data_IF_478784839787
#
_entry.id   IF_478784839787
#
_cell.length_a   1.000
_cell.length_b   1.000
_cell.length_c   1.000
_cell.angle_alpha   90.00
_cell.angle_beta   90.00
_cell.angle_gamma   90.00
#
_symmetry.space_group_name_H-M   'P 1'
#
loop_
_entity.id
_entity.type
_entity.pdbx_description
1 polymer ?
#
# COMPACT_ATOMS: atom_id res chain seq x y z
N UNK A 1 -18.08 -20.46 -3.49
CA UNK A 1 -17.17 -19.61 -3.99
C UNK A 1 -17.95 -18.09 -4.39
N UNK A 2 -18.05 -17.22 -3.61
CA UNK A 2 -18.92 -15.92 -4.39
C UNK A 2 -17.99 -15.02 -5.33
N UNK A 3 -18.36 -14.13 -5.46
CA UNK A 3 -17.46 -13.33 -6.19
C UNK A 3 -16.57 -12.55 -4.70
N UNK A 4 -16.92 -12.37 -3.77
CA UNK A 4 -16.83 -11.26 -2.16
C UNK A 4 -15.93 -12.11 -2.07
N UNK A 5 -15.99 -13.46 -1.42
CA UNK A 5 -14.98 -14.50 -1.22
C UNK A 5 -13.67 -14.92 -2.26
N UNK A 6 -14.36 -15.02 -3.65
CA UNK A 6 -12.88 -14.72 -4.59
C UNK A 6 -12.05 -13.63 -4.17
N UNK A 7 -12.70 -12.41 -3.72
CA UNK A 7 -11.94 -11.30 -4.37
C UNK A 7 -11.06 -10.89 -2.71
N UNK A 8 -11.53 -11.63 -1.62
CA UNK A 8 -11.19 -11.63 -0.56
C UNK A 8 -9.48 -12.98 -0.75
N UNK A 9 -9.83 -13.88 -0.98
CA UNK A 9 -8.76 -14.80 -1.21
C UNK A 9 -7.79 -13.92 -1.81
N UNK A 10 -7.97 -13.62 -3.21
CA UNK A 10 -7.19 -12.63 -3.87
C UNK A 10 -5.98 -11.56 -3.20
N UNK A 11 -6.80 -10.98 -2.47
CA UNK A 11 -6.36 -9.91 -1.47
C UNK A 11 -5.04 -11.04 -0.72
N UNK A 12 -5.79 -11.37 -0.01
CA UNK A 12 -5.07 -12.93 1.07
C UNK A 12 -3.70 -13.52 0.16
N UNK A 13 -3.69 -13.64 -0.71
CA UNK A 13 -2.72 -14.95 -1.77
C UNK A 13 -2.07 -13.50 -2.35
N UNK A 14 -1.97 -12.62 -2.33
CA UNK A 14 -1.42 -11.63 -2.92
C UNK A 14 -0.38 -10.75 -2.03
N UNK A 15 -0.97 -10.93 -0.93
CA UNK A 15 -0.18 -9.99 0.80
C UNK A 15 0.79 -11.34 0.85
N UNK A 16 0.91 -12.83 0.78
CA UNK A 16 1.63 -13.63 1.06
C UNK A 16 2.72 -13.53 -0.38
N UNK A 17 2.04 -13.69 -1.51
CA UNK A 17 3.58 -13.27 -2.52
C UNK A 17 4.40 -11.78 -2.48
N UNK A 18 3.53 -10.56 -1.71
CA UNK A 18 4.23 -9.43 -1.65
C UNK A 18 5.24 -9.83 -0.54
N UNK A 19 4.96 -10.65 0.75
CA UNK A 19 5.62 -10.52 1.85
C UNK A 19 6.86 -11.59 1.17
N UNK A 20 6.52 -12.94 0.39
CA UNK A 20 7.72 -13.61 0.08
C UNK A 20 8.86 -12.81 -0.68
N UNK A 21 7.83 -11.54 -1.76
CA UNK A 21 9.13 -10.98 -2.47
C UNK A 21 9.64 -10.01 -1.72
N UNK A 22 9.33 -9.43 -0.75
CA UNK A 22 9.98 -8.01 0.54
C UNK A 22 10.55 -8.31 1.32
N UNK A 23 10.52 -9.75 2.03
CA UNK A 23 10.25 -10.01 3.60
C UNK A 23 11.94 -9.84 4.09
N UNK A 24 13.03 -10.52 3.07
CA UNK A 24 14.42 -10.30 3.40
C UNK A 24 15.15 -9.08 2.30
N UNK A 25 14.54 -8.44 2.11
CA UNK A 25 15.14 -6.98 1.10
C UNK A 25 15.53 -6.00 2.53
N UNK A 26 17.02 -6.01 2.04
CA UNK A 26 17.79 -4.97 2.41
C UNK A 26 17.46 -3.55 2.41
N UNK A 27 17.77 -2.31 3.06
CA UNK A 27 17.43 -0.75 2.87
C UNK A 27 17.95 -0.76 1.33
N UNK A 28 19.49 -0.86 1.50
CA UNK A 28 19.94 -0.63 -0.27
C UNK A 28 19.11 -1.35 -1.68
N UNK A 29 18.70 -3.14 -1.10
CA UNK A 29 17.91 -3.18 -2.00
C UNK A 29 16.36 -2.53 -2.58
N UNK A 30 15.76 -2.14 -1.31
CA UNK A 30 14.56 -1.20 -1.33
C UNK A 30 14.59 -0.03 -1.85
N UNK A 31 15.76 0.42 -2.12
CA UNK A 31 16.43 1.34 -3.33
C UNK A 31 17.01 1.20 -4.66
N UNK A 32 16.91 0.33 -4.76
CA UNK A 32 17.54 -0.47 -5.98
C UNK A 32 16.51 -0.24 -6.96
N UNK A 33 17.35 -0.29 -8.34
CA UNK A 33 16.00 0.10 -9.59
C UNK A 33 16.67 -0.50 -10.79
N UNK A 34 15.89 -0.99 -11.49
CA UNK A 34 16.29 -1.46 -12.73
C UNK A 34 16.49 -1.14 -13.98
N UNK A 35 16.63 0.25 -13.87
CA UNK A 35 17.12 1.25 -14.82
C UNK A 35 16.83 2.68 -14.43
N UNK A 36 17.15 3.90 -15.17
CA UNK A 36 17.23 5.39 -14.82
C UNK A 36 16.02 5.73 -14.49
N UNK A 37 15.21 4.86 -15.35
CA UNK A 37 13.50 5.50 -15.21
C UNK A 37 12.82 4.43 -14.37
N UNK A 38 13.38 3.09 -14.36
CA UNK A 38 12.68 2.62 -13.18
C UNK A 38 12.50 3.28 -12.17
N UNK A 39 11.11 3.22 -11.03
CA UNK A 39 11.11 3.38 -9.56
C UNK A 39 11.74 2.12 -8.69
N UNK A 40 11.78 3.12 -7.82
CA UNK A 40 12.78 1.79 -6.68
C UNK A 40 11.35 1.00 -6.35
N UNK A 41 12.31 -0.16 -5.57
CA UNK A 41 10.84 -1.19 -4.50
C UNK A 41 10.53 -0.38 -3.45
N UNK A 42 11.34 0.28 -2.96
CA UNK A 42 10.48 1.22 -1.78
C UNK A 42 9.28 2.33 -2.41
N UNK A 43 9.57 2.60 -3.14
CA UNK A 43 8.31 3.77 -3.81
C UNK A 43 7.21 3.16 -4.58
N UNK A 44 7.65 1.88 -5.07
CA UNK A 44 6.36 0.95 -5.56
C UNK A 44 5.66 0.66 -4.41
N UNK A 45 6.13 -0.34 -3.70
CA UNK A 45 5.84 -0.68 -2.13
C UNK A 45 4.50 0.29 -1.52
N UNK A 46 5.36 1.12 -1.27
CA UNK A 46 4.55 2.51 -0.93
C UNK A 46 3.35 2.31 -1.76
N UNK A 47 3.40 3.03 -3.08
CA UNK A 47 2.73 3.79 -3.72
C UNK A 47 1.33 2.49 -3.98
N UNK A 48 1.89 1.31 -4.19
CA UNK A 48 0.93 -0.24 -4.40
C UNK A 48 -0.28 -0.01 -2.78
N UNK A 49 0.29 0.12 -2.10
CA UNK A 49 -0.08 0.43 -0.12
C UNK A 49 -1.30 1.39 -0.05
N UNK A 50 -0.30 2.38 -0.91
CA UNK A 50 -1.78 3.75 -0.84
C UNK A 50 -2.50 3.97 -1.80
N UNK A 51 -2.65 3.17 -2.71
CA UNK A 51 -3.67 3.09 -3.89
C UNK A 51 -4.54 2.14 -3.59
N UNK A 52 -4.00 1.18 -2.74
CA UNK A 52 -4.93 -0.03 -1.95
C UNK A 52 -6.42 1.28 -0.92
N UNK A 53 -5.42 1.82 -0.10
CA UNK A 53 -6.17 2.69 0.78
C UNK A 53 -7.08 3.84 -0.04
N UNK A 54 -6.53 4.14 -0.83
CA UNK A 54 -7.13 5.52 -1.38
C UNK A 54 -8.92 4.47 -2.38
N UNK A 55 -8.44 3.39 -2.74
CA UNK A 55 -9.75 2.92 -3.39
C UNK A 55 -10.60 2.55 -2.37
N UNK A 56 -10.02 1.49 -1.31
CA UNK A 56 -11.43 1.23 -0.17
C UNK A 56 -11.63 2.34 0.89
N UNK A 57 -11.10 3.70 1.25
CA UNK A 57 -11.19 4.44 2.17
C UNK A 57 -12.13 5.42 1.27
N UNK A 58 -11.48 5.82 0.66
CA UNK A 58 -11.58 6.87 -0.09
C UNK A 58 -12.90 6.80 -1.48
N UNK A 59 -12.94 5.74 -1.98
CA UNK A 59 -13.70 5.95 -3.42
C UNK A 59 -15.12 5.07 -3.15
N UNK A 60 -14.90 3.76 -2.33
CA UNK A 60 -15.53 2.76 -2.13
C UNK A 60 -16.34 3.18 -1.17
N UNK A 61 -15.82 3.60 0.16
CA UNK A 61 -16.37 3.74 1.48
C UNK A 61 -16.48 5.28 1.82
N UNK A 62 -16.27 5.84 0.69
CA UNK A 62 -16.54 7.36 1.22
C UNK A 62 -15.66 8.14 2.44
N UNK A 63 -14.65 7.72 3.08
CA UNK A 63 -13.88 7.63 4.30
C UNK A 63 -12.48 8.69 3.54
N UNK A 64 -12.29 9.02 5.12
CA UNK A 64 -10.99 9.53 5.08
C UNK A 64 -10.02 8.61 5.13
N UNK A 65 -8.91 8.53 4.23
CA UNK A 65 -7.71 7.34 4.02
C UNK A 65 -7.00 6.85 5.40
N UNK A 66 -7.00 5.84 5.48
CA UNK A 66 -6.32 5.58 6.86
C UNK A 66 -4.93 6.29 6.76
N UNK A 67 -4.14 6.48 5.75
CA UNK A 67 -2.93 7.70 5.41
C UNK A 67 -3.10 8.41 6.28
N UNK A 68 -4.00 9.04 6.50
CA UNK A 68 -4.67 10.53 7.12
C UNK A 68 -5.13 10.42 8.48
N UNK A 69 -6.04 9.82 8.61
CA UNK A 69 -6.94 9.09 9.41
C UNK A 69 -6.30 8.81 11.00
N UNK A 70 -4.81 8.08 10.48
CA UNK A 70 -4.42 6.71 11.56
C UNK A 70 -2.98 7.89 11.48
N UNK A 71 -2.83 8.83 11.19
CA UNK A 71 -1.57 9.73 10.98
C UNK A 71 -0.13 9.14 10.40
N UNK A 72 -0.39 7.84 9.56
CA UNK A 72 0.55 7.60 8.26
C UNK A 72 1.59 8.43 7.68
N UNK A 73 0.51 9.54 7.50
CA UNK A 73 1.19 11.06 6.77
C UNK A 73 2.52 11.47 7.43
N UNK A 74 1.94 11.59 8.90
CA UNK A 74 2.80 12.40 9.47
C UNK A 74 3.92 11.39 9.90
N UNK A 75 3.85 9.95 10.23
CA UNK A 75 5.05 9.20 10.23
C UNK A 75 5.71 9.24 8.97
N UNK A 76 5.75 9.29 8.18
CA UNK A 76 6.36 9.28 6.81
C UNK A 76 6.55 10.76 6.30
N UNK A 77 6.19 11.95 7.05
CA UNK A 77 6.64 12.89 6.61
C UNK A 77 6.36 13.48 5.00
N UNK A 78 5.06 12.62 4.82
CA UNK A 78 4.41 12.98 3.37
C UNK A 78 3.21 13.67 3.59
N UNK A 79 2.73 14.23 2.15
CA UNK A 79 1.52 15.10 2.31
C UNK A 79 0.73 14.16 2.32
N UNK A 80 -1.16 14.69 2.92
CA UNK A 80 -2.28 13.50 3.12
C UNK A 80 -2.77 13.26 1.72
N UNK A 81 -2.65 14.06 0.83
CA UNK A 81 -3.02 13.59 -0.66
C UNK A 81 -1.91 12.88 -1.28
N UNK A 82 -0.93 12.69 -1.08
CA UNK A 82 0.24 12.02 -1.58
C UNK A 82 0.02 10.64 -1.68
N UNK A 83 -0.36 9.93 -3.19
CA UNK A 83 -0.24 8.48 -3.33
C UNK A 83 0.58 8.22 -4.61
N UNK A 84 1.66 8.92 -5.11
CA UNK A 84 2.40 8.49 -5.93
C UNK A 84 1.85 9.06 -7.60
N UNK A 85 0.75 9.16 -7.60
CA UNK A 85 0.21 9.89 -9.15
C UNK A 85 0.51 10.88 -9.60
N UNK A 86 1.16 10.71 -10.61
CA UNK A 86 1.97 12.25 -11.21
C UNK A 86 3.27 12.29 -10.58
N UNK A 87 3.71 11.43 -9.75
CA UNK A 87 5.28 11.67 -9.62
C UNK A 87 6.06 11.52 -10.34
N UNK A 88 6.83 13.08 -11.06
CA UNK A 88 7.87 12.81 -11.85
C UNK A 88 9.20 12.03 -11.34
N UNK A 89 10.15 11.42 -12.28
CA UNK A 89 11.30 10.68 -12.03
C UNK A 89 12.16 11.21 -10.70
N UNK A 90 12.04 12.35 -10.84
CA UNK A 90 13.08 13.25 -9.79
C UNK A 90 12.50 13.10 -8.51
N UNK A 91 10.71 13.36 -8.57
CA UNK A 91 10.29 13.48 -7.36
C UNK A 91 10.27 11.46 -6.80
N UNK A 92 10.34 10.26 -7.10
CA UNK A 92 10.76 9.08 -7.38
C UNK A 92 12.16 9.08 -7.09
N UNK A 93 13.26 9.63 -7.52
CA UNK A 93 14.27 9.45 -7.02
C UNK A 93 14.44 10.31 -5.30
N UNK A 94 14.08 11.17 -5.17
CA UNK A 94 14.09 11.66 -3.49
C UNK A 94 13.32 11.45 -2.68
N UNK A 95 12.60 10.31 -2.91
CA UNK A 95 11.59 9.24 -2.08
C UNK A 95 12.51 9.13 -1.53
N UNK A 96 12.01 9.68 -0.17
CA UNK A 96 12.92 9.10 1.59
C UNK A 96 13.08 7.24 1.83
N UNK A 97 13.79 7.12 1.83
CA UNK A 97 14.33 5.15 1.94
C UNK A 97 13.49 5.43 3.56
N UNK A 98 12.31 4.52 3.94
CA UNK A 98 11.90 3.87 4.82
C UNK A 98 12.57 2.61 5.14
N UNK A 99 12.38 2.31 6.81
CA UNK A 99 12.71 1.16 7.20
C UNK A 99 10.93 0.34 6.24
N UNK A 100 11.41 -1.19 6.27
CA UNK A 100 10.89 -2.49 5.88
C UNK A 100 9.48 -2.54 6.54
N UNK A 101 9.73 -2.86 7.96
CA UNK A 101 8.76 -2.66 8.95
C UNK A 101 7.90 -1.71 8.99
N UNK A 102 8.31 -0.57 8.82
CA UNK A 102 7.57 1.04 9.06
C UNK A 102 6.00 0.30 7.57
N UNK A 103 6.85 0.11 6.50
CA UNK A 103 6.09 0.42 5.46
C UNK A 103 5.05 -1.18 5.62
N UNK A 104 5.30 -2.09 5.72
CA UNK A 104 4.77 -3.37 5.97
C UNK A 104 3.52 -3.25 7.42
N UNK A 105 3.62 -2.29 8.27
CA UNK A 105 3.23 -1.62 9.68
C UNK A 105 2.04 -1.20 8.85
N UNK A 106 2.58 -0.46 7.71
CA UNK A 106 1.03 0.31 7.51
C UNK A 106 0.27 -0.24 6.13
N UNK A 107 0.91 -1.29 5.55
CA UNK A 107 0.35 -2.11 4.61
C UNK A 107 -0.97 -2.77 5.27
N UNK A 108 -0.31 -3.90 6.27
CA UNK A 108 -0.98 -4.80 7.32
C UNK A 108 -1.71 -4.00 8.01
N UNK A 109 -2.16 -2.82 8.33
CA UNK A 109 -3.24 -1.92 8.94
C UNK A 109 -4.38 -1.57 7.87
N UNK A 110 -3.67 -1.09 6.42
CA UNK A 110 -4.48 -1.07 4.84
C UNK A 110 -5.67 -2.41 4.70
N UNK A 111 -4.55 -3.14 4.72
CA UNK A 111 -4.89 -4.76 4.23
C UNK A 111 -6.12 -5.07 5.51
N UNK A 112 -5.75 -4.87 6.66
CA UNK A 112 -7.03 -5.29 7.83
C UNK A 112 -8.31 -4.33 7.28
N UNK A 113 -8.36 -3.32 6.99
CA UNK A 113 -9.13 -2.38 6.58
C UNK A 113 -9.98 -3.16 5.23
N UNK A 114 -9.47 -3.32 4.48
CA UNK A 114 -9.96 -3.93 2.77
C UNK A 114 -10.49 -5.15 3.41
N UNK A 115 -10.37 -5.89 3.58
CA UNK A 115 -10.73 -7.53 4.21
C UNK A 115 -11.68 -7.75 5.34
N UNK A 116 -11.60 -6.49 6.22
CA UNK A 116 -12.48 -6.69 7.37
C UNK A 116 -14.25 -5.78 6.21
N UNK A 117 -13.82 -4.82 5.23
CA UNK A 117 -14.59 -4.11 4.31
C UNK A 117 -15.24 -5.46 3.68
N UNK A 118 -14.23 -6.14 2.99
CA UNK A 118 -15.01 -7.56 1.96
C UNK A 118 -15.77 -8.15 2.71
N UNK A 119 -15.88 -8.35 4.09
CA UNK A 119 -15.69 -9.71 4.89
C UNK A 119 -17.79 -8.95 5.15
N UNK A 120 -17.53 -7.62 5.39
CA UNK A 120 -19.08 -6.93 5.75
C UNK A 120 -20.26 -7.32 4.78
N UNK A 121 -19.62 -7.23 3.41
CA UNK A 121 -20.45 -7.67 2.42
C UNK A 121 -20.43 -8.43 2.25
N UNK A 122 -20.19 -9.43 2.34
CA UNK A 122 -20.71 -11.06 1.94
C UNK A 122 -21.93 -11.20 3.24
N UNK A 123 -22.48 -10.37 4.06
CA UNK A 123 -23.75 -11.09 4.51
C UNK A 123 -24.90 -10.04 4.27
N UNK A 124 -24.76 -8.96 2.72
CA UNK A 124 -26.04 -8.46 2.62
C UNK A 124 -26.46 -9.05 1.55
N UNK A 125 -26.85 -9.95 1.28
CA UNK A 125 -28.52 -10.60 0.19
C UNK A 125 -29.63 -10.34 0.89
#
# INVERSE_FOLDING_TARGET
MTLNEFIEDAFITEEEYLMDAIGDLTPAEMMWKAGPEANHIGWILWHMIRVEDMWFQFFIQRQTEIWERDGWNEKFALPTRDNGFEHTQEQVNSFPAYDLETMIAYGAAVRAETLSYLRSKRQNR
#
